data_IF_952394573088
#
_entry.id   IF_952394573088
#
_cell.length_a   1.000
_cell.length_b   1.000
_cell.length_c   1.000
_cell.angle_alpha   90.00
_cell.angle_beta   90.00
_cell.angle_gamma   90.00
#
_symmetry.space_group_name_H-M   'P 1'
#
loop_
_entity.id
_entity.type
_entity.pdbx_description
1 polymer ?
#
# COMPACT_ATOMS: atom_id res chain seq x y z
N UNK A 1 3.79 27.24 -9.01
CA UNK A 1 2.53 26.96 -9.54
C UNK A 1 2.00 25.53 -9.19
N UNK A 2 2.27 24.23 -9.12
CA UNK A 2 1.93 23.22 -7.78
C UNK A 2 0.28 23.50 -7.24
N UNK A 3 1.70 23.92 -6.87
CA UNK A 3 0.79 24.33 -4.74
C UNK A 3 -0.34 25.82 -5.05
N UNK A 4 -0.66 26.20 -6.08
CA UNK A 4 -1.31 27.02 -6.39
C UNK A 4 -2.57 26.32 -7.21
N UNK A 5 -2.44 25.19 -8.18
CA UNK A 5 -3.37 24.37 -8.97
C UNK A 5 -3.74 23.44 -7.87
N UNK A 6 -3.67 23.05 -6.87
CA UNK A 6 -3.91 22.07 -5.71
C UNK A 6 -5.06 22.65 -4.86
N UNK A 7 -6.51 22.95 -5.81
CA UNK A 7 -7.33 23.24 -4.80
C UNK A 7 -7.44 22.86 -3.77
N UNK A 8 -7.57 23.50 -2.66
CA UNK A 8 -7.92 23.07 -1.26
C UNK A 8 -6.04 22.38 -0.45
N UNK A 9 -5.27 23.02 -1.19
CA UNK A 9 -4.15 23.00 -0.46
C UNK A 9 -3.71 23.10 0.79
N UNK A 10 -4.03 24.50 1.17
CA UNK A 10 -4.33 25.03 2.39
C UNK A 10 -5.31 24.63 3.49
N UNK A 11 -6.15 23.87 3.06
CA UNK A 11 -6.93 23.15 3.60
C UNK A 11 -6.83 21.86 4.03
N UNK A 12 -6.09 21.34 3.05
CA UNK A 12 -5.67 19.59 3.27
C UNK A 12 -4.54 19.21 4.47
N UNK A 13 -3.24 20.78 4.13
CA UNK A 13 -2.31 20.98 5.05
C UNK A 13 -2.91 21.50 6.99
N UNK A 14 -4.03 21.89 6.48
CA UNK A 14 -4.48 22.58 8.22
C UNK A 14 -5.20 21.84 8.52
N UNK A 15 -5.49 20.25 8.28
CA UNK A 15 -5.96 19.29 8.92
C UNK A 15 -5.68 18.77 10.17
N UNK A 16 -6.23 18.57 11.89
CA UNK A 16 -5.91 18.23 12.57
C UNK A 16 -4.63 17.40 12.68
N UNK A 17 -4.54 15.93 12.11
CA UNK A 17 -4.02 15.42 12.19
C UNK A 17 -2.81 15.59 11.81
N UNK A 18 -2.75 16.41 10.25
CA UNK A 18 -1.94 16.41 9.15
C UNK A 18 -0.89 17.51 9.67
N UNK A 19 -1.35 18.41 10.58
CA UNK A 19 -0.52 19.78 11.33
C UNK A 19 0.08 18.63 12.68
N UNK A 20 -0.58 18.16 13.32
CA UNK A 20 0.18 17.20 14.51
C UNK A 20 1.41 16.14 14.11
N UNK A 21 1.35 15.70 12.91
CA UNK A 21 2.49 15.08 11.94
C UNK A 21 3.44 15.77 11.79
N UNK A 22 3.25 17.05 11.14
CA UNK A 22 4.05 17.54 10.61
C UNK A 22 4.88 18.53 11.58
N UNK A 23 4.25 18.63 12.90
CA UNK A 23 4.82 19.30 14.30
C UNK A 23 5.69 18.57 14.99
N UNK A 24 5.29 17.09 14.77
CA UNK A 24 6.29 15.92 15.25
C UNK A 24 7.43 16.01 14.56
N UNK A 25 6.90 15.80 13.41
CA UNK A 25 8.45 15.63 12.05
C UNK A 25 9.69 17.31 12.00
N UNK A 26 8.86 17.97 12.36
CA UNK A 26 9.56 19.23 12.81
C UNK A 26 10.56 18.93 13.76
N UNK A 27 9.85 18.09 15.19
CA UNK A 27 10.71 18.14 16.33
C UNK A 27 11.63 16.68 15.83
N UNK A 28 11.64 15.86 15.55
CA UNK A 28 12.17 15.22 14.92
C UNK A 28 13.71 15.77 14.07
N UNK A 29 13.18 16.27 13.34
CA UNK A 29 14.77 16.95 12.81
C UNK A 29 14.58 17.95 13.14
N UNK A 30 14.47 18.63 14.57
CA UNK A 30 15.54 19.64 15.50
C UNK A 30 16.15 18.65 16.47
N UNK A 31 16.08 17.61 16.56
CA UNK A 31 16.66 16.79 17.82
C UNK A 31 17.14 15.52 17.22
N UNK A 32 17.61 16.04 15.88
CA UNK A 32 18.12 14.83 14.84
C UNK A 32 18.10 13.32 15.59
N UNK A 33 16.68 12.67 15.48
CA UNK A 33 15.91 11.82 15.53
C UNK A 33 15.83 10.72 14.76
N UNK A 34 15.95 9.12 14.93
CA UNK A 34 16.08 8.59 13.91
C UNK A 34 14.54 8.00 13.71
N UNK A 35 14.39 8.16 11.95
CA UNK A 35 12.96 7.79 11.92
C UNK A 35 12.63 6.73 10.66
N UNK A 36 11.69 5.63 10.55
CA UNK A 36 11.38 4.70 10.32
C UNK A 36 10.40 4.64 9.54
N UNK A 37 10.41 4.61 8.30
CA UNK A 37 8.94 4.20 7.90
C UNK A 37 8.89 3.22 7.88
N UNK A 38 7.36 2.59 7.81
CA UNK A 38 6.67 1.50 8.18
C UNK A 38 6.18 1.19 6.57
N UNK A 39 6.25 1.07 5.21
CA UNK A 39 5.22 0.85 4.39
C UNK A 39 4.03 -0.65 4.33
N UNK A 40 3.31 -0.52 3.39
CA UNK A 40 2.64 -1.57 2.61
C UNK A 40 3.30 -2.01 1.89
N UNK A 41 3.32 -3.32 1.57
CA UNK A 41 3.54 -3.95 0.42
C UNK A 41 3.08 -4.31 -0.87
N UNK A 42 2.74 -3.07 -1.39
CA UNK A 42 2.11 -3.13 -2.94
C UNK A 42 2.66 -1.64 -3.57
N UNK A 43 1.95 -1.55 -4.84
CA UNK A 43 2.33 -0.19 -5.28
C UNK A 43 2.35 1.29 -4.71
N UNK A 44 1.00 1.51 -3.99
CA UNK A 44 0.33 2.21 -3.43
C UNK A 44 1.74 2.76 -2.01
N UNK A 45 1.72 1.60 -1.12
CA UNK A 45 2.95 1.77 0.01
C UNK A 45 4.14 1.78 -0.53
N UNK A 46 4.72 1.16 -1.66
CA UNK A 46 5.85 1.37 -2.15
C UNK A 46 6.42 3.00 -2.90
N UNK A 47 5.29 3.87 -3.03
CA UNK A 47 5.48 4.91 -4.10
C UNK A 47 5.47 5.63 -2.91
N UNK A 48 4.50 5.75 -1.78
CA UNK A 48 4.41 6.29 -0.61
C UNK A 48 5.49 5.98 0.13
N UNK A 49 6.52 4.85 0.19
CA UNK A 49 7.69 4.88 1.13
C UNK A 49 8.89 5.83 0.21
N UNK A 50 8.77 6.06 -0.98
CA UNK A 50 9.56 6.86 -1.97
C UNK A 50 9.40 8.23 -1.70
N UNK A 51 7.97 8.29 -1.41
CA UNK A 51 7.86 9.81 -1.62
C UNK A 51 8.07 10.05 0.26
N UNK A 52 8.35 9.57 1.13
CA UNK A 52 8.08 9.85 2.36
C UNK A 52 9.61 10.00 2.60
N UNK A 53 10.81 8.71 2.10
CA UNK A 53 11.82 8.71 2.03
C UNK A 53 12.68 10.39 1.34
N UNK A 54 12.54 10.31 0.03
CA UNK A 54 12.72 11.18 -0.77
C UNK A 54 12.57 12.53 0.11
N UNK A 55 11.16 12.64 0.68
CA UNK A 55 10.43 14.09 0.62
C UNK A 55 10.95 14.50 2.13
N UNK A 56 11.05 13.36 2.94
CA UNK A 56 11.99 13.93 4.84
C UNK A 56 13.29 14.16 4.57
N UNK A 57 13.99 14.01 3.65
CA UNK A 57 15.56 13.96 3.02
C UNK A 57 15.62 15.21 2.77
N UNK A 58 14.78 15.76 1.48
CA UNK A 58 14.39 16.85 1.20
C UNK A 58 14.61 18.04 2.50
N UNK A 59 13.50 17.55 3.58
CA UNK A 59 13.59 18.40 4.30
C UNK A 59 14.12 18.54 5.60
N UNK A 60 15.48 17.96 5.42
CA UNK A 60 16.53 17.84 6.39
C UNK A 60 16.27 16.61 7.39
N UNK A 61 15.46 15.47 7.48
CA UNK A 61 14.94 14.80 8.03
C UNK A 61 15.76 13.07 7.08
N UNK A 62 16.60 12.59 7.90
CA UNK A 62 17.06 11.30 7.36
C UNK A 62 16.56 10.25 8.21
N UNK A 63 15.81 9.35 7.13
CA UNK A 63 14.42 8.27 7.01
C UNK A 63 15.64 6.78 6.76
N UNK A 64 14.85 5.91 7.38
CA UNK A 64 15.01 5.05 6.79
C UNK A 64 13.83 4.17 6.47
N UNK A 65 13.33 2.65 6.23
CA UNK A 65 12.37 2.26 5.96
C UNK A 65 12.37 0.52 6.46
N UNK A 66 10.82 -0.03 6.22
CA UNK A 66 10.87 -1.62 6.86
C UNK A 66 9.74 -2.05 6.33
N UNK A 67 9.42 -2.70 5.29
CA UNK A 67 8.63 -3.36 4.75
C UNK A 67 8.59 -4.33 5.10
N UNK A 68 6.85 -4.98 5.67
CA UNK A 68 6.54 -6.37 6.50
C UNK A 68 6.95 -7.42 5.10
N UNK A 69 7.09 -8.38 5.36
CA UNK A 69 7.00 -9.94 4.58
C UNK A 69 5.62 -10.04 4.46
N UNK A 70 4.67 -10.14 3.80
CA UNK A 70 3.13 -10.78 3.53
C UNK A 70 2.74 -11.97 4.74
N UNK A 71 4.06 -12.72 4.37
CA UNK A 71 3.76 -14.60 4.41
C UNK A 71 4.43 -14.15 6.46
N UNK A 72 5.41 -14.05 6.73
CA UNK A 72 6.29 -13.70 7.59
C UNK A 72 5.20 -13.22 8.69
N UNK A 73 5.14 -11.79 8.40
CA UNK A 73 4.59 -10.66 9.40
C UNK A 73 3.44 -10.17 9.17
N UNK A 74 2.24 -10.73 8.32
CA UNK A 74 1.08 -9.78 8.06
C UNK A 74 1.23 -8.77 7.17
N UNK A 75 0.04 -8.32 7.61
CA UNK A 75 -0.31 -7.19 6.79
C UNK A 75 -0.11 -5.88 7.90
N UNK A 76 0.74 -5.19 7.50
CA UNK A 76 1.01 -3.36 8.57
C UNK A 76 1.43 -3.58 9.46
N UNK A 77 1.31 -2.59 9.99
CA UNK A 77 2.23 -2.25 11.77
C UNK A 77 1.51 -3.46 12.22
N UNK A 78 2.09 -4.62 13.05
CA UNK A 78 2.02 -5.53 13.53
C UNK A 78 2.94 -5.17 14.74
N UNK A 79 2.27 -5.82 16.51
CA UNK A 79 3.71 -6.26 17.33
C UNK A 79 4.79 -6.16 17.11
N UNK A 80 4.92 -7.54 16.24
CA UNK A 80 6.08 -8.05 15.89
C UNK A 80 7.14 -6.92 14.52
N UNK A 81 6.22 -6.60 13.95
CA UNK A 81 7.05 -5.50 13.33
C UNK A 81 7.71 -4.92 14.07
N UNK A 82 6.90 -4.01 15.06
CA UNK A 82 7.15 -2.84 16.39
C UNK A 82 8.72 -3.59 17.10
N UNK A 83 8.85 -4.91 17.22
CA UNK A 83 9.96 -5.59 17.78
C UNK A 83 11.20 -5.34 16.92
N UNK A 84 10.92 -5.97 15.58
CA UNK A 84 11.96 -5.52 14.49
C UNK A 84 12.31 -4.82 14.58
N UNK A 85 11.88 -3.65 14.14
CA UNK A 85 12.02 -2.10 13.75
C UNK A 85 12.54 -1.87 14.91
N UNK A 86 12.45 -1.83 16.15
CA UNK A 86 13.11 -1.85 17.65
C UNK A 86 14.18 -2.08 17.72
N UNK A 87 14.57 -3.08 17.31
CA UNK A 87 15.64 -3.99 17.35
C UNK A 87 17.08 -3.51 16.38
N UNK A 88 16.62 -2.72 15.22
CA UNK A 88 17.19 -1.61 14.64
C UNK A 88 18.64 -1.33 15.07
N UNK A 89 19.89 -0.92 14.82
CA UNK A 89 20.80 0.46 14.83
C UNK A 89 20.54 1.14 13.73
N UNK A 90 20.43 2.40 14.04
CA UNK A 90 19.96 3.47 15.47
C UNK A 90 18.58 2.77 15.71
N UNK A 91 18.13 2.56 17.03
CA UNK A 91 16.79 2.20 17.52
C UNK A 91 16.19 3.37 16.46
N UNK A 92 14.79 2.88 16.24
CA UNK A 92 14.08 4.71 15.75
C UNK A 92 13.03 5.44 17.14
N UNK A 93 13.52 6.52 16.96
CA UNK A 93 12.66 7.44 18.28
C UNK A 93 11.36 8.02 17.41
N UNK A 94 10.86 7.36 15.78
CA UNK A 94 9.83 7.41 15.75
C UNK A 94 9.52 6.59 14.39
N UNK A 95 8.31 5.66 14.06
CA UNK A 95 8.03 4.96 13.38
C UNK A 95 6.74 5.84 12.84
N UNK A 96 6.76 6.15 11.16
CA UNK A 96 5.61 6.78 10.20
C UNK A 96 5.21 5.52 9.31
N UNK A 97 4.15 5.17 9.54
CA UNK A 97 3.30 4.08 8.75
C UNK A 97 2.81 5.27 7.46
N UNK A 98 3.12 3.99 6.39
CA UNK A 98 2.46 4.96 5.07
C UNK A 98 1.88 3.72 4.97
N UNK A 99 0.59 3.95 3.79
CA UNK A 99 -1.04 3.57 3.68
C UNK A 99 -1.09 2.02 4.16
N UNK A 100 -0.91 2.45 5.67
CA UNK A 100 -1.02 1.23 6.54
C UNK A 100 -1.28 1.88 7.90
N UNK A 101 -1.85 1.11 9.23
CA UNK A 101 -1.99 1.62 10.71
C UNK A 101 -2.80 1.91 10.98
N UNK A 102 -3.82 2.21 10.60
CA UNK A 102 -5.05 2.87 11.15
C UNK A 102 -5.98 1.70 11.97
N UNK A 103 -5.90 0.48 11.59
CA UNK A 103 -6.14 -0.75 12.45
C UNK A 103 -5.14 -1.59 13.07
N UNK A 104 -3.84 -0.52 13.97
CA UNK A 104 -2.53 -1.02 15.00
C UNK A 104 -3.45 -0.68 15.82
N UNK A 105 -3.80 -0.66 16.66
CA UNK A 105 -3.85 -0.42 18.11
C UNK A 105 -2.90 -0.81 19.13
N UNK A 106 -2.75 -2.38 19.11
CA UNK A 106 -2.02 -3.08 19.72
C UNK A 106 -0.28 -2.76 19.46
N UNK A 107 0.01 -2.48 17.98
CA UNK A 107 1.48 -2.26 17.63
C UNK A 107 1.52 -0.86 18.07
N UNK A 108 0.92 -0.08 18.40
CA UNK A 108 1.02 1.52 18.78
C UNK A 108 1.07 1.52 20.18
N UNK A 109 0.48 0.85 20.73
CA UNK A 109 0.52 0.50 22.31
C UNK A 109 2.01 -0.20 22.65
N UNK A 110 2.19 -0.83 21.80
CA UNK A 110 3.80 -1.71 21.94
C UNK A 110 5.00 -0.96 21.49
N UNK A 111 4.79 -0.21 20.49
CA UNK A 111 5.50 1.23 20.35
C UNK A 111 6.20 2.23 21.49
N UNK A 112 4.84 2.58 22.04
CA UNK A 112 4.68 3.29 23.10
C UNK A 112 5.59 2.81 24.29
N UNK A 113 5.28 1.45 24.72
CA UNK A 113 6.11 0.63 25.78
C UNK A 113 7.32 0.73 25.41
N UNK A 114 8.13 0.38 24.11
CA UNK A 114 9.50 0.79 23.67
C UNK A 114 9.91 2.23 23.78
N UNK A 115 9.36 3.14 24.07
CA UNK A 115 9.36 4.54 23.81
C UNK A 115 9.70 5.11 22.92
N UNK A 116 8.78 4.58 21.66
CA UNK A 116 8.85 5.01 20.25
C UNK A 116 7.52 5.46 20.25
N UNK A 117 7.86 6.63 19.36
CA UNK A 117 6.52 7.70 19.11
C UNK A 117 5.88 6.96 17.63
N UNK A 118 4.55 7.19 16.92
CA UNK A 118 4.32 6.62 16.05
C UNK A 118 3.27 7.86 15.82
N UNK A 119 3.42 7.76 14.26
CA UNK A 119 2.80 9.06 13.30
C UNK A 119 2.10 7.70 12.11
N UNK A 120 0.89 7.95 12.11
CA UNK A 120 -0.23 6.98 11.38
C UNK A 120 -0.41 8.04 10.03
N UNK A 121 0.03 7.45 8.56
CA UNK A 121 -0.82 7.79 7.31
C UNK A 121 -1.53 7.02 6.99
N UNK A 122 -2.64 6.80 6.53
CA UNK A 122 -3.38 6.04 5.98
C UNK A 122 -4.79 6.23 5.78
N UNK A 123 -5.33 5.66 4.19
CA UNK A 123 -6.04 5.80 3.82
C UNK A 123 -7.53 5.15 3.81
N UNK A 124 -6.98 3.86 4.59
CA UNK A 124 -8.12 2.58 5.06
C UNK A 124 -9.15 3.17 5.75
N UNK A 125 -9.89 2.49 5.77
CA UNK A 125 -11.20 2.48 6.62
C UNK A 125 -11.02 2.13 8.25
N UNK A 126 -11.41 3.19 8.90
CA UNK A 126 -10.84 3.23 10.41
C UNK A 126 -11.58 2.10 11.00
N UNK A 127 -11.17 0.93 12.35
CA UNK A 127 -11.63 -0.08 13.08
C UNK A 127 -12.87 0.67 14.00
N UNK A 128 -13.48 -0.08 14.52
CA UNK A 128 -14.01 0.32 15.74
C UNK A 128 -13.36 1.43 16.68
N UNK A 129 -12.00 0.82 16.96
CA UNK A 129 -10.81 1.65 17.69
C UNK A 129 -10.21 2.14 17.21
N UNK A 130 -9.38 3.45 17.21
CA UNK A 130 -8.68 4.31 16.82
C UNK A 130 -7.37 3.68 17.62
N UNK A 131 -5.90 3.61 16.98
CA UNK A 131 -4.68 3.46 17.34
C UNK A 131 -4.26 5.22 18.30
N UNK A 132 -3.32 4.72 19.65
CA UNK A 132 -2.79 6.12 20.50
C UNK A 132 -2.01 6.29 19.87
N UNK A 133 -1.81 6.47 18.41
CA UNK A 133 -0.96 7.48 17.94
C UNK A 133 -0.24 8.49 18.16
N UNK A 134 1.10 8.90 18.31
CA UNK A 134 1.18 10.47 18.19
C UNK A 134 0.11 11.35 17.80
N UNK A 135 0.43 11.23 16.00
CA UNK A 135 -0.63 11.93 15.43
C UNK A 135 -1.15 10.86 14.14
N UNK A 136 -2.96 11.27 13.17
CA UNK A 136 -3.12 10.38 12.49
C UNK A 136 -3.47 10.89 11.51
N UNK A 137 -3.17 10.67 10.19
CA UNK A 137 -3.66 11.33 9.34
C UNK A 137 -4.05 10.41 8.07
N UNK A 138 -5.73 10.36 8.39
CA UNK A 138 -6.28 9.69 7.43
C UNK A 138 -7.83 10.21 7.10
N UNK A 139 -8.20 11.12 5.99
CA UNK A 139 -9.28 11.45 5.11
C UNK A 139 -10.36 10.83 5.68
N UNK A 140 -10.32 9.57 5.47
CA UNK A 140 -11.49 8.60 6.45
C UNK A 140 -11.80 8.74 7.76
N UNK A 141 -11.26 9.23 8.74
CA UNK A 141 -11.61 9.33 9.88
C UNK A 141 -12.92 10.10 9.94
N UNK A 142 -13.80 9.45 11.32
CA UNK A 142 -15.12 10.35 11.33
C UNK A 142 -15.24 11.91 11.68
N UNK A 143 -15.24 12.85 11.16
CA UNK A 143 -15.22 14.42 11.37
C UNK A 143 -14.08 14.83 11.04
N UNK A 144 -13.51 14.41 10.05
CA UNK A 144 -12.22 15.08 9.27
C UNK A 144 -12.63 15.65 8.26
N UNK A 145 -12.15 16.74 7.80
CA UNK A 145 -12.01 17.96 7.21
C UNK A 145 -11.50 18.04 6.00
N UNK A 146 -10.73 16.78 5.59
CA UNK A 146 -10.13 16.46 4.89
C UNK A 146 -10.66 16.82 3.27
N UNK A 147 -10.80 17.67 2.31
CA UNK A 147 -11.37 17.83 1.38
C UNK A 147 -11.22 16.52 0.27
N UNK A 148 -10.56 15.95 0.15
CA UNK A 148 -10.57 14.69 -0.60
C UNK A 148 -10.11 13.60 0.12
N UNK A 149 -11.89 12.80 0.30
CA UNK A 149 -11.66 11.59 0.86
C UNK A 149 -11.16 10.37 0.06
N UNK A 150 -10.90 9.96 -0.79
CA UNK A 150 -10.34 9.50 -1.74
C UNK A 150 -8.61 9.36 -2.26
N UNK A 151 -7.90 9.83 -1.31
CA UNK A 151 -6.46 9.80 -1.04
C UNK A 151 -6.19 8.45 -1.54
N UNK A 152 -5.17 7.85 -2.21
CA UNK A 152 -3.95 6.77 -2.13
C UNK A 152 -2.97 7.10 -0.69
N UNK A 153 -2.52 6.65 -0.32
CA UNK A 153 -1.40 6.47 1.03
C UNK A 153 -0.63 7.16 0.36
N UNK A 154 0.23 7.17 -0.84
CA UNK A 154 1.00 8.16 -1.28
C UNK A 154 0.43 9.33 -1.30
N UNK A 155 -0.65 9.63 -1.45
CA UNK A 155 -1.38 11.03 -1.12
C UNK A 155 -1.40 11.78 -0.15
N UNK A 156 -1.60 11.10 0.96
CA UNK A 156 -1.75 11.08 2.64
C UNK A 156 -0.14 11.43 2.70
N UNK A 157 0.56 10.63 2.59
CA UNK A 157 2.20 10.97 3.25
C UNK A 157 2.63 12.57 2.27
N UNK A 158 2.24 12.67 0.99
CA UNK A 158 2.72 13.86 -0.17
C UNK A 158 2.26 15.20 0.50
N UNK A 159 0.95 14.95 0.82
CA UNK A 159 0.22 16.36 1.72
C UNK A 159 0.97 16.93 3.07
N UNK A 160 1.32 15.27 4.13
CA UNK A 160 2.21 15.40 5.37
C UNK A 160 3.22 16.02 5.31
N UNK A 161 3.90 15.86 4.35
CA UNK A 161 5.50 16.08 3.65
C UNK A 161 4.97 17.91 3.29
N UNK A 162 4.31 18.56 2.66
CA UNK A 162 3.75 19.94 2.43
C UNK A 162 3.09 20.45 3.53
N UNK A 163 2.59 19.74 4.35
CA UNK A 163 2.60 20.61 5.89
C UNK A 163 3.24 20.92 6.76
N UNK A 164 4.66 19.94 6.42
CA UNK A 164 5.90 20.04 7.15
C UNK A 164 6.95 20.86 6.22
N UNK A 165 6.69 21.17 5.47
CA UNK A 165 7.49 22.42 4.10
C UNK A 165 6.55 23.33 4.70
N UNK A 166 5.79 23.37 4.80
CA UNK A 166 4.69 25.48 5.83
C UNK A 166 5.54 25.54 6.81
N UNK A 167 5.07 24.44 7.39
CA UNK A 167 5.67 24.76 9.19
C UNK A 167 7.33 25.42 8.93
N UNK A 168 7.61 24.31 8.65
CA UNK A 168 9.44 24.87 8.64
C UNK A 168 9.64 26.16 7.91
N UNK A 169 8.85 26.56 6.90
CA UNK A 169 8.91 27.89 5.95
C UNK A 169 8.39 28.77 7.67
N UNK A 170 7.38 29.06 7.77
CA UNK A 170 6.61 29.44 9.37
C UNK A 170 7.68 29.92 9.90
N UNK A 171 8.72 28.83 10.72
CA UNK A 171 9.74 28.70 11.12
C UNK A 171 10.84 29.39 11.05
N UNK A 172 11.18 29.60 9.44
CA UNK A 172 11.95 30.08 9.32
C UNK A 172 13.44 29.46 8.68
N UNK A 173 12.75 28.33 8.47
CA UNK A 173 13.86 27.08 8.09
C UNK A 173 13.93 27.47 6.84
N UNK A 174 12.96 27.47 5.95
CA UNK A 174 13.27 27.56 4.62
C UNK A 174 12.52 29.22 4.11
N UNK A 175 12.75 29.51 3.10
CA UNK A 175 11.85 31.20 2.46
C UNK A 175 11.54 30.38 1.03
N UNK A 176 10.66 31.48 0.38
CA UNK A 176 10.14 31.04 -0.83
C UNK A 176 11.27 31.05 -1.75
N UNK A 177 12.35 30.71 -1.85
CA UNK A 177 13.37 30.34 -2.86
C UNK A 177 14.16 29.09 -2.47
N UNK A 178 14.49 29.21 -1.24
CA UNK A 178 15.05 27.54 -0.79
C UNK A 178 14.06 27.14 -0.25
N UNK A 179 13.26 27.03 -0.41
CA UNK A 179 11.78 25.88 -0.10
C UNK A 179 12.32 24.24 -0.69
N UNK A 180 12.26 23.11 -0.37
CA UNK A 180 12.17 22.21 -1.13
C UNK A 180 11.04 21.59 -2.74
N UNK A 181 11.91 21.64 -3.76
CA UNK A 181 10.58 21.78 -4.69
C UNK A 181 9.89 20.29 -4.48
N UNK A 182 9.00 19.92 -3.79
CA UNK A 182 8.37 18.61 -3.54
C UNK A 182 7.36 18.09 -4.74
N UNK A 183 7.30 18.77 -5.75
CA UNK A 183 6.67 18.97 -6.71
C UNK A 183 7.53 18.08 -7.67
N UNK A 184 8.62 17.63 -7.11
CA UNK A 184 9.71 17.01 -7.78
C UNK A 184 9.10 15.26 -7.40
N UNK A 185 8.18 15.13 -6.40
CA UNK A 185 7.65 13.49 -5.95
C UNK A 185 6.10 13.51 -6.78
N UNK A 186 5.34 14.29 -7.39
CA UNK A 186 4.52 14.31 -7.77
C UNK A 186 4.31 12.91 -9.29
N UNK A 187 5.57 12.60 -9.84
CA UNK A 187 5.31 11.31 -10.29
C UNK A 187 4.73 9.90 -9.83
N UNK A 188 5.37 9.93 -8.65
CA UNK A 188 5.21 8.64 -7.78
C UNK A 188 3.94 8.76 -7.42
N UNK A 189 3.65 10.09 -7.03
CA UNK A 189 1.98 10.34 -5.80
C UNK A 189 1.19 9.74 -7.22
N UNK A 190 1.24 10.30 -8.53
CA UNK A 190 0.41 9.94 -9.73
C UNK A 190 0.39 8.36 -10.18
N UNK A 191 1.68 7.36 -10.10
CA UNK A 191 1.81 6.44 -10.25
C UNK A 191 1.18 5.10 -9.11
N UNK A 192 1.18 5.68 -7.58
CA UNK A 192 0.97 4.82 -6.52
C UNK A 192 -1.47 5.31 -6.38
N UNK A 193 -1.61 6.57 -6.20
CA UNK A 193 -2.94 7.33 -6.82
C UNK A 193 -3.73 6.79 -7.80
N UNK A 194 -2.88 5.57 -9.26
CA UNK A 194 -3.55 5.16 -9.89
C UNK A 194 -3.25 3.63 -9.83
N UNK A 195 -2.45 3.20 -9.06
CA UNK A 195 -2.03 1.70 -8.85
C UNK A 195 -3.16 1.21 -7.90
N UNK A 196 -3.49 2.02 -6.57
CA UNK A 196 -4.46 2.03 -5.77
C UNK A 196 -6.03 1.64 -6.37
N UNK A 197 -6.01 2.29 -7.40
CA UNK A 197 -7.62 2.13 -7.80
C UNK A 197 -8.62 3.32 -7.21
N UNK A 198 -7.89 4.13 -6.50
CA UNK A 198 -9.06 5.16 -5.71
C UNK A 198 -9.72 6.04 -6.68
N UNK A 199 -10.83 5.97 -5.99
CA UNK A 199 -11.48 7.20 -7.17
C UNK A 199 -11.02 8.14 -7.61
N UNK A 200 -10.95 8.83 -8.32
CA UNK A 200 -10.35 9.71 -9.28
C UNK A 200 -11.10 11.47 -8.99
N UNK A 201 -11.53 11.48 -8.09
CA UNK A 201 -11.57 13.02 -7.31
C UNK A 201 -11.48 13.99 -8.23
N UNK A 202 -11.53 15.31 -8.22
CA UNK A 202 -10.86 16.21 -8.32
C UNK A 202 -9.50 16.63 -8.11
N UNK A 203 -8.88 16.33 -7.05
CA UNK A 203 -7.57 16.31 -5.96
C UNK A 203 -7.26 15.64 -7.21
N UNK A 204 -7.30 14.46 -6.94
CA UNK A 204 -6.49 12.82 -7.08
C UNK A 204 -6.16 13.32 -8.65
N UNK A 205 -7.46 13.59 -9.74
CA UNK A 205 -7.14 14.07 -11.37
C UNK A 205 -5.92 15.04 -11.29
N UNK A 206 -6.02 16.12 -10.76
CA UNK A 206 -4.83 17.33 -10.99
C UNK A 206 -3.55 16.29 -10.29
N UNK A 207 -3.48 15.82 -9.31
CA UNK A 207 -2.25 14.95 -8.97
C UNK A 207 -2.04 14.09 -10.14
N UNK A 208 -2.72 13.32 -10.58
CA UNK A 208 -1.96 12.26 -11.25
C UNK A 208 -1.78 13.26 -12.57
N UNK A 209 -2.36 13.97 -13.16
CA UNK A 209 -2.13 15.23 -15.01
C UNK A 209 -0.69 15.64 -14.34
N UNK A 210 -0.42 15.96 -13.13
CA UNK A 210 0.74 16.81 -13.31
C UNK A 210 1.73 15.87 -13.04
N UNK A 211 1.52 14.83 -12.40
CA UNK A 211 2.37 13.39 -12.39
C UNK A 211 2.78 12.94 -13.70
N UNK A 212 1.58 12.90 -14.90
CA UNK A 212 1.82 12.18 -15.64
C UNK A 212 2.57 13.19 -17.08
N UNK A 213 2.29 14.55 -16.60
CA UNK A 213 2.81 16.19 -17.24
C UNK A 213 4.36 16.20 -16.81
N UNK A 214 4.88 15.83 -16.04
CA UNK A 214 6.05 15.79 -15.48
C UNK A 214 7.14 14.44 -16.16
N UNK A 215 6.33 13.60 -16.35
CA UNK A 215 6.85 12.46 -16.95
C UNK A 215 7.30 12.39 -18.41
N UNK A 216 5.59 12.82 -19.14
CA UNK A 216 5.92 13.11 -20.98
C UNK A 216 7.34 14.75 -21.09
N UNK A 217 7.57 15.37 -19.91
CA UNK A 217 8.31 16.14 -19.89
C UNK A 217 9.90 15.67 -19.50
N UNK A 218 9.96 14.18 -19.63
CA UNK A 218 11.17 13.77 -18.78
C UNK A 218 11.60 14.40 -17.25
N UNK A 219 10.77 14.80 -17.05
CA UNK A 219 10.93 15.10 -15.65
C UNK A 219 10.47 14.24 -14.75
N UNK A 220 10.98 12.66 -15.01
CA UNK A 220 10.90 11.88 -13.89
C UNK A 220 12.09 11.01 -13.50
N UNK A 221 11.34 9.98 -12.01
CA UNK A 221 12.74 10.02 -11.41
C UNK A 221 13.58 8.65 -12.62
N UNK A 222 14.83 8.16 -11.84
CA UNK A 222 15.32 6.91 -13.02
C UNK A 222 14.62 5.51 -13.05
N UNK A 223 13.81 5.53 -11.52
CA UNK A 223 13.16 4.21 -11.35
C UNK A 223 11.95 4.10 -12.18
N UNK A 224 11.13 5.56 -12.61
CA UNK A 224 9.83 5.29 -13.04
C UNK A 224 10.53 4.87 -14.82
N UNK A 225 11.49 6.09 -14.97
CA UNK A 225 11.87 5.98 -16.36
C UNK A 225 12.47 4.19 -16.82
N UNK A 226 13.30 3.33 -15.95
CA UNK A 226 13.52 2.15 -15.95
C UNK A 226 12.39 1.06 -16.27
N UNK A 227 10.86 1.21 -15.69
CA UNK A 227 10.01 0.75 -15.11
C UNK A 227 9.32 0.64 -16.95
N UNK A 228 9.13 2.07 -17.17
CA UNK A 228 8.17 2.21 -18.88
C UNK A 228 9.02 2.03 -19.63
N UNK A 229 10.54 2.44 -19.97
CA UNK A 229 11.58 1.14 -20.51
C UNK A 229 11.31 -0.41 -20.69
N UNK A 230 11.14 -1.38 -19.62
CA UNK A 230 10.89 -2.46 -19.14
C UNK A 230 10.03 -2.56 -19.70
N UNK A 231 8.88 -2.17 -19.61
CA UNK A 231 7.63 -2.40 -20.07
C UNK A 231 7.30 -2.00 -21.18
N UNK A 232 8.23 -1.57 -22.46
CA UNK A 232 7.84 -1.84 -23.79
C UNK A 232 6.84 -0.63 -23.78
N UNK A 233 6.96 1.08 -22.93
CA UNK A 233 6.29 2.15 -22.74
C UNK A 233 7.08 3.25 -23.03
N UNK A 234 6.46 3.87 -23.96
CA UNK A 234 7.31 5.89 -24.31
C UNK A 234 6.50 6.55 -22.91
N UNK A 235 7.73 7.14 -22.49
CA UNK A 235 7.27 7.78 -21.67
C UNK A 235 6.55 9.25 -22.08
N UNK A 236 6.65 9.86 -23.63
CA UNK A 236 6.70 10.97 -23.90
C UNK A 236 4.77 10.61 -23.66
N UNK A 237 4.04 9.52 -24.50
CA UNK A 237 2.91 9.03 -24.46
C UNK A 237 2.24 8.89 -22.77
N UNK A 238 3.26 9.00 -21.89
CA UNK A 238 2.56 7.76 -20.71
C UNK A 238 1.13 8.52 -20.22
N UNK A 239 0.34 7.20 -19.51
CA UNK A 239 -0.97 7.85 -19.65
C UNK A 239 -1.28 6.84 -18.12
N UNK A 240 -2.64 7.12 -17.75
CA UNK A 240 -3.29 6.33 -16.68
C UNK A 240 -3.22 5.01 -16.32
N UNK A 241 -3.63 4.18 -18.20
CA UNK A 241 -3.39 3.09 -18.68
C UNK A 241 -2.13 2.34 -18.31
N UNK A 242 -0.85 3.08 -18.83
CA UNK A 242 0.44 2.33 -18.12
C UNK A 242 1.06 2.60 -17.16
N UNK A 243 0.47 2.95 -16.18
CA UNK A 243 0.55 3.27 -14.42
C UNK A 243 -0.32 1.93 -14.31
N UNK A 244 -1.31 1.70 -14.52
CA UNK A 244 -2.04 0.21 -14.07
C UNK A 244 -2.12 -1.02 -14.89
N UNK A 245 -1.90 -0.82 -16.07
CA UNK A 245 -1.65 -1.97 -16.59
C UNK A 245 -0.59 -2.04 -16.93
N UNK A 246 0.73 -1.40 -16.34
CA UNK A 246 2.41 -1.64 -17.22
C UNK A 246 3.28 -1.79 -16.34
N UNK A 247 2.83 -0.36 -15.02
CA UNK A 247 3.74 -0.53 -14.03
C UNK A 247 4.09 -0.97 -13.20
N UNK A 248 2.73 -0.29 -12.37
CA UNK A 248 1.80 -0.91 -10.96
C UNK A 248 1.94 -2.69 -11.10
N UNK A 249 1.63 -3.39 -11.68
CA UNK A 249 1.74 -4.77 -11.76
C UNK A 249 3.04 -5.60 -11.02
N UNK A 250 4.08 -4.95 -12.11
CA UNK A 250 5.70 -5.02 -12.12
C UNK A 250 5.76 -5.21 -10.57
N UNK A 251 6.34 -3.92 -9.74
CA UNK A 251 6.13 -3.39 -8.14
C UNK A 251 5.25 -4.25 -7.86
N UNK A 252 3.94 -4.40 -8.07
CA UNK A 252 2.41 -5.27 -7.10
C UNK A 252 3.73 -6.66 -7.50
N UNK A 253 3.84 -7.33 -8.52
CA UNK A 253 4.41 -8.68 -8.30
C UNK A 253 5.40 -8.86 -7.36
N UNK A 254 6.47 -7.85 -7.18
CA UNK A 254 7.20 -8.37 -6.05
C UNK A 254 6.65 -8.18 -4.53
N UNK A 255 5.75 -7.70 -4.36
CA UNK A 255 4.65 -8.15 -3.26
C UNK A 255 4.32 -9.74 -2.60
N UNK A 256 4.16 -9.93 -3.61
CA UNK A 256 3.45 -11.39 -4.14
C UNK A 256 4.14 -12.37 -3.97
N UNK A 257 5.63 -12.20 -4.43
CA UNK A 257 6.17 -13.27 -4.98
C UNK A 257 7.60 -13.36 -4.62
N UNK A 258 8.27 -12.38 -3.87
CA UNK A 258 9.49 -11.48 -3.96
C UNK A 258 9.11 -10.84 -2.50
N UNK A 259 10.11 -10.08 -2.08
CA UNK A 259 10.66 -8.87 -1.47
C UNK A 259 9.97 -7.20 -2.27
N UNK A 260 9.37 -6.64 -1.32
CA UNK A 260 8.62 -5.22 -1.83
C UNK A 260 10.07 -4.47 -1.74
N UNK A 261 11.13 -4.65 -1.31
CA UNK A 261 12.53 -3.89 -1.30
C UNK A 261 12.96 -3.65 -2.80
N UNK A 262 12.72 -4.60 -3.52
CA UNK A 262 13.55 -4.48 -5.14
C UNK A 262 12.53 -3.08 -5.58
N UNK A 263 11.40 -3.10 -5.29
CA UNK A 263 10.22 -2.22 -5.81
C UNK A 263 10.45 -0.90 -5.34
N UNK A 264 10.85 -0.52 -4.21
CA UNK A 264 11.28 0.78 -3.30
C UNK A 264 12.38 1.14 -3.42
N UNK A 265 13.48 0.41 -3.91
CA UNK A 265 15.02 0.50 -4.37
C UNK A 265 14.93 1.15 -5.92
N UNK A 266 14.22 0.32 -6.50
CA UNK A 266 13.92 0.85 -8.29
C UNK A 266 13.35 2.51 -7.88
N UNK A 267 12.24 2.49 -7.13
CA UNK A 267 12.12 3.72 -6.99
C UNK A 267 13.02 4.69 -5.95
N UNK A 268 13.89 4.26 -5.31
CA UNK A 268 14.83 5.36 -4.84
C UNK A 268 15.81 5.50 -5.15
N UNK A 269 16.37 4.59 -6.47
CA UNK A 269 17.65 4.57 -7.37
C UNK A 269 17.92 6.23 -7.93
N UNK A 270 18.62 6.74 -7.81
CA UNK A 270 19.01 8.13 -8.44
C UNK A 270 20.08 7.46 -9.66
N UNK A 271 20.64 6.39 -9.65
CA UNK A 271 21.49 6.02 -10.88
C UNK A 271 20.54 5.08 -11.64
N UNK A 272 20.33 5.39 -13.06
CA UNK A 272 19.86 4.84 -13.99
C UNK A 272 20.20 3.12 -14.18
N UNK A 273 21.69 2.71 -14.08
CA UNK A 273 21.82 1.86 -14.29
C UNK A 273 21.34 1.04 -13.14
N UNK A 274 21.67 1.08 -11.64
CA UNK A 274 20.88 0.24 -10.69
C UNK A 274 19.25 0.44 -11.12
N UNK A 275 18.96 1.63 -11.42
CA UNK A 275 17.48 1.70 -11.61
C UNK A 275 17.09 0.33 -12.96
N UNK A 276 18.10 0.60 -14.06
CA UNK A 276 17.42 -0.40 -15.00
C UNK A 276 17.48 -2.26 -14.35
N UNK A 277 18.76 -2.34 -13.31
CA UNK A 277 18.70 -3.57 -13.11
C UNK A 277 17.84 -4.36 -12.43
N UNK A 278 17.06 -3.27 -11.14
CA UNK A 278 16.02 -3.52 -9.93
C UNK A 278 14.59 -3.54 -11.18
N UNK A 279 14.80 -3.00 -12.38
CA UNK A 279 13.04 -3.00 -13.03
C UNK A 279 13.44 -4.37 -14.28
N UNK A 280 14.10 -4.65 -14.33
CA UNK A 280 14.44 -6.05 -15.10
C UNK A 280 14.16 -7.07 -13.66
N UNK A 281 14.57 -7.04 -12.87
CA UNK A 281 14.17 -8.00 -11.60
C UNK A 281 12.45 -7.97 -11.96
N UNK A 282 12.15 -6.66 -11.08
CA UNK A 282 10.55 -7.17 -11.23
C UNK A 282 9.52 -7.53 -12.12
N UNK A 283 10.35 -7.08 -13.59
CA UNK A 283 9.76 -7.81 -14.60
C UNK A 283 9.16 -9.08 -14.87
N UNK A 284 10.99 -9.62 -14.24
CA UNK A 284 10.95 -11.28 -14.27
C UNK A 284 10.03 -11.87 -13.25
N UNK A 285 10.33 -10.87 -12.26
CA UNK A 285 9.04 -11.42 -11.10
C UNK A 285 7.60 -11.38 -11.42
N UNK A 286 6.80 -10.73 -12.37
CA UNK A 286 5.66 -10.59 -12.46
C UNK A 286 5.65 -11.17 -13.74
N UNK A 287 6.49 -11.93 -14.73
CA UNK A 287 6.56 -12.63 -15.77
C UNK A 287 5.97 -14.06 -14.82
N UNK A 288 6.86 -14.40 -14.09
CA UNK A 288 6.46 -15.77 -13.20
C UNK A 288 5.48 -15.76 -12.47
N UNK A 289 4.97 -14.23 -11.84
CA UNK A 289 3.59 -14.16 -11.35
C UNK A 289 2.69 -14.30 -12.66
N UNK A 290 2.70 -14.07 -13.56
CA UNK A 290 1.76 -13.92 -14.86
C UNK A 290 1.37 -15.78 -15.12
N UNK A 291 1.95 -16.30 -15.10
CA UNK A 291 2.47 -17.70 -15.23
C UNK A 291 2.04 -19.15 -14.47
N UNK A 292 2.10 -18.29 -13.12
CA UNK A 292 1.51 -19.06 -11.77
C UNK A 292 0.13 -18.65 -12.00
N UNK A 293 -0.60 -17.40 -12.12
CA UNK A 293 -1.45 -16.93 -12.89
C UNK A 293 -2.16 -17.58 -13.15
N UNK A 294 -1.91 -17.95 -14.53
CA UNK A 294 -2.35 -18.53 -15.99
C UNK A 294 -2.51 -20.00 -15.56
N UNK A 295 -1.48 -20.54 -15.18
CA UNK A 295 -1.67 -22.23 -14.75
C UNK A 295 -2.46 -22.45 -13.46
N UNK A 296 -3.01 -22.05 -12.72
CA UNK A 296 -3.70 -21.87 -11.60
C UNK A 296 -5.23 -21.64 -12.05
N UNK A 297 -5.20 -20.52 -12.94
CA UNK A 297 -6.44 -20.22 -13.42
C UNK A 297 -7.36 -21.33 -13.95
N UNK A 298 -6.13 -21.89 -15.28
CA UNK A 298 -6.51 -23.25 -16.02
C UNK A 298 -6.99 -24.86 -15.57
N UNK A 299 -6.59 -24.60 -14.19
CA UNK A 299 -6.83 -25.86 -12.96
C UNK A 299 -7.78 -25.27 -12.30
N UNK A 300 -8.37 -23.92 -11.75
CA UNK A 300 -9.76 -24.00 -11.27
C UNK A 300 -10.81 -23.77 -12.33
N UNK A 301 -10.39 -23.53 -13.45
CA UNK A 301 -11.26 -23.69 -14.37
C UNK A 301 -11.93 -25.29 -14.96
N UNK A 302 -11.15 -25.76 -15.26
CA UNK A 302 -11.25 -27.71 -15.39
C UNK A 302 -11.88 -27.95 -14.16
N UNK A 303 -11.70 -27.69 -12.84
CA UNK A 303 -12.46 -28.02 -11.98
C UNK A 303 -13.95 -26.98 -11.57
N UNK A 304 -13.87 -26.13 -12.26
CA UNK A 304 -15.36 -25.64 -11.99
C UNK A 304 -16.42 -26.33 -13.64
N UNK A 305 -15.76 -26.98 -14.46
CA UNK A 305 -16.36 -27.41 -15.72
C UNK A 305 -16.83 -28.60 -14.91
N UNK A 306 -16.66 -29.21 -13.86
CA UNK A 306 -17.26 -30.50 -13.40
C UNK A 306 -18.34 -29.90 -12.39
N UNK A 307 -18.70 -28.87 -11.68
CA UNK A 307 -20.08 -28.49 -11.11
C UNK A 307 -20.97 -27.69 -11.56
N UNK A 308 -21.90 -28.28 -11.12
CA UNK A 308 -23.31 -27.72 -11.38
C UNK A 308 -23.06 -26.34 -10.03
N UNK A 309 -23.06 -25.53 -10.91
CA UNK A 309 -23.37 -24.26 -10.24
C UNK A 309 -24.82 -23.46 -9.77
N UNK A 310 -25.92 -24.14 -10.62
CA UNK A 310 -27.47 -23.62 -10.32
C UNK A 310 -27.73 -23.70 -8.80
N UNK A 311 -27.21 -24.51 -7.98
CA UNK A 311 -27.64 -25.01 -6.65
C UNK A 311 -26.76 -24.52 -5.67
N UNK A 312 -25.48 -23.58 -6.47
CA UNK A 312 -24.80 -23.37 -5.43
C UNK A 312 -24.63 -21.64 -5.32
N UNK A 313 -24.68 -20.97 -4.20
CA UNK A 313 -24.33 -19.84 -3.91
C UNK A 313 -23.23 -19.22 -4.11
N UNK A 314 -21.94 -19.50 -3.32
CA UNK A 314 -21.10 -19.20 -3.44
C UNK A 314 -19.84 -20.40 -4.40
N UNK A 315 -18.73 -20.05 -4.44
CA UNK A 315 -17.65 -21.09 -4.81
C UNK A 315 -16.40 -21.64 -4.09
N UNK A 316 -15.91 -22.61 -3.45
CA UNK A 316 -14.75 -22.39 -2.75
C UNK A 316 -13.77 -23.30 -3.74
N UNK A 317 -12.41 -23.15 -3.64
CA UNK A 317 -11.49 -24.22 -4.38
C UNK A 317 -10.21 -24.17 -3.61
N UNK A 318 -9.75 -25.70 -3.53
CA UNK A 318 -8.19 -25.80 -3.13
C UNK A 318 -7.82 -26.86 -4.11
N UNK A 319 -6.57 -26.04 -4.65
CA UNK A 319 -5.79 -26.75 -5.08
C UNK A 319 -3.84 -27.21 -4.86
N UNK A 320 -3.29 -28.12 -4.35
CA UNK A 320 -1.95 -28.28 -3.67
C UNK A 320 -1.00 -27.54 -4.21
N UNK A 321 -0.84 -27.28 -5.33
CA UNK A 321 0.12 -26.49 -6.13
C UNK A 321 -0.50 -25.31 -6.35
N UNK A 322 -1.26 -24.61 -5.86
CA UNK A 322 -1.82 -22.95 -6.08
C UNK A 322 -0.72 -22.39 -4.43
N UNK A 323 -0.05 -20.99 -5.61
CA UNK A 323 0.35 -20.24 -4.56
C UNK A 323 -0.32 -19.39 -3.89
N UNK A 324 -0.08 -19.00 -2.42
CA UNK A 324 -0.48 -18.61 -1.22
C UNK A 324 -0.79 -16.78 -2.02
N UNK A 325 0.44 -15.94 -2.59
CA UNK A 325 0.56 -14.62 -3.02
C UNK A 325 0.29 -14.57 -4.29
N UNK A 326 -1.05 -15.41 -5.00
CA UNK A 326 -1.36 -15.77 -5.77
C UNK A 326 -3.03 -16.02 -5.99
N UNK A 327 -3.53 -16.69 -5.28
CA UNK A 327 -4.81 -16.99 -5.01
C UNK A 327 -5.82 -16.22 -4.90
N UNK A 328 -5.34 -14.61 -4.92
CA UNK A 328 -6.60 -13.63 -5.01
C UNK A 328 -7.02 -12.72 -5.74
N UNK A 329 -5.83 -12.88 -7.11
CA UNK A 329 -5.86 -13.32 -8.18
C UNK A 329 -6.79 -13.86 -9.14
N UNK A 330 -6.48 -15.46 -8.39
CA UNK A 330 -7.45 -16.25 -9.65
C UNK A 330 -9.22 -16.19 -8.83
N UNK A 331 -9.00 -16.02 -7.33
CA UNK A 331 -10.84 -15.71 -6.94
C UNK A 331 -11.44 -14.56 -7.80
N UNK A 332 -10.84 -13.37 -7.80
CA UNK A 332 -11.32 -12.77 -8.40
C UNK A 332 -11.69 -12.61 -9.88
N UNK A 333 -10.76 -13.43 -10.43
CA UNK A 333 -11.11 -13.73 -12.20
C UNK A 333 -12.10 -14.76 -12.14
N UNK A 334 -12.09 -15.78 -11.53
CA UNK A 334 -13.46 -16.92 -11.09
C UNK A 334 -14.77 -15.79 -10.74
N UNK A 335 -14.80 -15.11 -9.28
CA UNK A 335 -15.90 -14.44 -9.60
C UNK A 335 -16.54 -13.44 -10.72
N UNK A 336 -15.74 -13.02 -11.49
CA UNK A 336 -16.22 -12.26 -12.82
C UNK A 336 -16.54 -13.11 -13.67
N UNK A 337 -16.14 -14.38 -13.72
CA UNK A 337 -16.94 -15.34 -14.36
C UNK A 337 -18.08 -16.65 -13.86
N UNK A 338 -17.75 -15.85 -12.79
CA UNK A 338 -19.29 -17.35 -12.47
C UNK A 338 -20.31 -16.11 -11.49
N UNK A 339 -19.99 -14.77 -11.37
CA UNK A 339 -20.66 -13.57 -10.75
C UNK A 339 -21.32 -14.45 -9.21
N UNK A 340 -20.12 -15.10 -8.75
CA UNK A 340 -20.89 -15.37 -6.91
C UNK A 340 -19.27 -15.19 -6.12
N UNK A 341 -20.04 -15.00 -5.06
CA UNK A 341 -18.57 -15.05 -3.71
C UNK A 341 -17.82 -16.19 -3.95
N UNK A 342 -16.03 -15.92 -4.00
CA UNK A 342 -15.37 -16.95 -4.41
C UNK A 342 -14.15 -17.24 -3.74
N UNK A 343 -13.76 -18.44 -2.65
CA UNK A 343 -12.34 -18.12 -1.92
C UNK A 343 -11.45 -19.36 -2.24
N UNK A 344 -10.51 -18.59 -2.95
CA UNK A 344 -9.62 -20.16 -3.49
C UNK A 344 -8.63 -20.31 -2.08
N UNK A 345 -8.30 -21.67 -1.96
CA UNK A 345 -7.29 -21.84 -0.95
C UNK A 345 -6.01 -22.39 -1.36
N UNK A 346 -4.93 -21.46 -0.94
CA UNK A 346 -3.35 -22.66 -1.09
C UNK A 346 -3.10 -22.95 -0.14
N UNK A 347 -1.98 -24.12 -0.15
CA UNK A 347 -1.01 -24.86 1.38
C UNK A 347 -0.29 -23.82 1.63
N UNK A 348 0.21 -23.75 3.21
CA UNK A 348 1.17 -22.98 3.55
C UNK A 348 2.27 -23.75 4.08
N UNK A 349 3.59 -23.46 4.25
CA UNK A 349 4.42 -24.18 5.13
C UNK A 349 4.10 -24.86 5.95
N UNK A 350 3.46 -23.71 6.99
CA UNK A 350 2.74 -24.99 8.02
C UNK A 350 1.95 -25.31 8.16
N UNK A 351 1.04 -26.08 7.11
CA UNK A 351 0.00 -27.30 7.05
C UNK A 351 -1.02 -26.03 7.20
N UNK A 352 -1.34 -24.92 6.80
CA UNK A 352 -2.67 -24.54 7.17
C UNK A 352 -3.41 -24.31 5.85
N UNK A 353 -4.48 -24.39 5.50
CA UNK A 353 -4.85 -23.43 3.91
C UNK A 353 -5.09 -21.84 4.48
N UNK A 354 -4.24 -21.18 3.40
CA UNK A 354 -4.86 -19.94 3.07
C UNK A 354 -5.50 -19.30 2.32
N UNK A 355 -6.87 -19.05 2.48
CA UNK A 355 -7.78 -18.51 1.59
C UNK A 355 -7.95 -17.30 1.13
N UNK A 356 -7.78 -16.85 -0.21
CA UNK A 356 -8.30 -15.62 -0.42
C UNK A 356 -9.67 -15.05 -1.20
N UNK A 357 -10.35 -14.72 -0.37
CA UNK A 357 -12.00 -14.07 -1.30
C UNK A 357 -12.60 -12.96 -1.75
N UNK A 358 -13.10 -13.01 -2.58
CA UNK A 358 -13.59 -12.30 -3.81
C UNK A 358 -15.08 -12.21 -3.44
N UNK A 359 -15.96 -11.45 -3.50
CA UNK A 359 -17.09 -10.95 -3.43
C UNK A 359 -17.83 -10.53 -3.74
N UNK A 360 -19.35 -10.17 -4.45
CA UNK A 360 -20.05 -9.51 -5.43
C UNK A 360 -21.00 -8.37 -4.87
N UNK A 361 -21.64 -7.44 -5.49
CA UNK A 361 -22.85 -6.58 -4.16
C UNK A 361 -23.41 -7.20 -3.91
N UNK A 362 -23.28 -6.65 -2.15
CA UNK A 362 -24.71 -7.55 -1.54
C UNK A 362 -24.61 -8.37 -1.05
N UNK A 363 -23.17 -9.22 -1.01
CA UNK A 363 -22.57 -10.11 -0.11
C UNK A 363 -21.58 -9.71 0.64
N UNK A 364 -21.29 -8.94 2.29
CA UNK A 364 -20.50 -8.86 2.86
C UNK A 364 -19.49 -10.08 3.83
N UNK A 365 -18.44 -9.78 2.54
CA UNK A 365 -17.51 -11.33 2.36
C UNK A 365 -17.09 -11.61 3.74
N UNK A 366 -16.76 -10.20 4.71
CA UNK A 366 -15.92 -10.56 6.30
C UNK A 366 -16.96 -10.48 7.38
N UNK A 367 -18.41 -10.21 6.76
CA UNK A 367 -19.77 -10.64 7.63
C UNK A 367 -19.92 -12.24 7.40
N UNK A 368 -19.72 -12.33 6.18
CA UNK A 368 -20.21 -14.15 6.03
C UNK A 368 -19.34 -14.81 6.74
N UNK A 369 -17.91 -14.53 6.46
CA UNK A 369 -16.35 -15.33 7.59
C UNK A 369 -17.19 -15.16 9.18
N UNK A 370 -17.23 -14.09 9.48
CA UNK A 370 -17.53 -13.83 11.15
C UNK A 370 -18.70 -14.72 11.34
N UNK A 371 -19.88 -15.02 10.91
CA UNK A 371 -20.48 -15.69 10.69
C UNK A 371 -20.05 -16.93 10.92
N UNK A 372 -19.71 -17.33 9.61
CA UNK A 372 -19.37 -18.88 9.52
C UNK A 372 -18.13 -19.43 10.73
N UNK A 373 -16.92 -18.32 11.44
CA UNK A 373 -16.79 -18.60 12.14
C UNK A 373 -17.65 -19.21 13.88
N UNK A 374 -18.28 -18.64 13.94
CA UNK A 374 -18.91 -18.12 14.84
C UNK A 374 -20.16 -19.63 14.62
N UNK A 375 -20.52 -19.91 13.82
CA UNK A 375 -21.21 -20.91 13.50
C UNK A 375 -20.49 -22.47 13.48
N UNK A 376 -19.10 -22.63 13.28
CA UNK A 376 -18.15 -23.88 13.19
C UNK A 376 -17.06 -23.12 13.74
N UNK A 377 -16.69 -23.38 15.39
CA UNK A 377 -15.86 -22.86 16.02
C UNK A 377 -14.30 -23.84 15.86
N UNK A 378 -13.46 -23.26 15.45
CA UNK A 378 -12.81 -23.99 15.18
C UNK A 378 -12.26 -24.16 13.65
N UNK A 379 -12.89 -24.18 12.87
CA UNK A 379 -12.66 -24.41 11.64
C UNK A 379 -11.89 -22.94 10.82
N UNK A 380 -12.53 -21.55 10.87
CA UNK A 380 -11.58 -20.67 10.72
C UNK A 380 -10.86 -20.18 11.87
N UNK A 381 -9.57 -19.99 11.87
CA UNK A 381 -8.53 -20.16 12.61
C UNK A 381 -8.12 -18.44 12.63
N UNK A 382 -8.26 -18.19 11.53
CA UNK A 382 -8.03 -16.47 11.33
C UNK A 382 -8.44 -15.91 10.34
N UNK A 383 -9.25 -15.26 10.20
CA UNK A 383 -9.71 -13.60 8.90
C UNK A 383 -9.77 -12.68 8.91
N UNK A 384 -9.97 -11.76 7.95
CA UNK A 384 -10.09 -10.19 7.84
C UNK A 384 -10.17 -10.09 6.83
N UNK A 385 -10.64 -8.42 6.66
CA UNK A 385 -11.01 -7.94 5.16
C UNK A 385 -12.15 -6.83 5.19
N UNK A 386 -12.69 -6.62 3.87
CA UNK A 386 -13.75 -6.06 3.67
C UNK A 386 -14.41 -6.77 3.02
N UNK A 387 -16.03 -5.75 2.70
CA UNK A 387 -17.49 -6.28 2.16
C UNK A 387 -17.11 -7.43 0.60
N UNK A 388 -15.92 -6.81 -0.04
CA UNK A 388 -15.71 -7.54 -1.34
C UNK A 388 -14.41 -8.24 -1.19
N UNK A 389 -13.65 -8.36 -0.24
CA UNK A 389 -12.33 -9.19 -0.36
C UNK A 389 -11.68 -9.17 1.07
N UNK A 390 -11.73 -10.61 1.21
CA UNK A 390 -11.44 -11.07 2.51
C UNK A 390 -10.11 -12.01 2.53
N UNK A 391 -9.11 -12.11 3.46
CA UNK A 391 -8.38 -13.55 3.52
C UNK A 391 -8.79 -14.28 5.06
N UNK A 392 -8.19 -15.50 4.89
CA UNK A 392 -8.56 -16.25 5.86
C UNK A 392 -7.84 -17.62 5.91
N UNK A 393 -7.32 -17.73 7.23
CA UNK A 393 -6.82 -19.16 7.00
C UNK A 393 -7.32 -20.46 8.35
N UNK A 394 -7.66 -21.72 7.56
CA UNK A 394 -8.75 -23.01 7.69
C UNK A 394 -7.31 -23.88 8.19
N UNK A 395 -7.71 -25.08 8.81
CA UNK A 395 -7.02 -26.08 8.61
C UNK A 395 -7.48 -26.87 7.77
N UNK A 396 -7.01 -28.12 7.47
CA UNK A 396 -7.17 -28.79 6.20
C UNK A 396 -8.12 -29.36 5.79
N UNK A 397 -8.47 -29.99 7.48
CA UNK A 397 -9.99 -31.07 7.45
C UNK A 397 -11.11 -29.97 7.60
N UNK A 398 -10.96 -28.57 7.39
CA UNK A 398 -11.92 -27.77 7.94
C UNK A 398 -12.79 -27.03 6.42
N UNK A 399 -11.67 -27.78 5.01
CA UNK A 399 -12.08 -27.21 4.19
C UNK A 399 -13.40 -28.60 3.15
N UNK A 400 -13.60 -29.39 3.92
CA UNK A 400 -14.81 -30.51 3.49
C UNK A 400 -16.46 -29.68 3.73
#
# INVERSE_FOLDING_TARGET
>A
EIAQCLVGSEMCIRDRGTREAAERLALARERHQAVTIVADYDCDGATACAVGIRGLRMLGITANYFVPDRVLHGYGLTPNVVDIVAARTPKPDLIVTVDNGISSAAAVDRARELGIDVIITDHHLPGAELPRAQAIVNPNLTGSTFPSKNLAGVGVIYYVLLALRSLLRERGVFDAKTQPRLDALVDFVALGTVADVVKLDKNNRILVSQGIRRIRCGRTHAGLEALFAIAGRDIRTAGVRDFGFAVAPRINAAGRLGTMENGIECLLSDDPAAALAFAESLNSINTERRELESEMQQLAEAALSNIDLDHHATFTIFNPSFNEGVVGLVAARLKERIHRPVIAFAPTENGELKGSGRSIPGIHLRDALDLTAKALPGVVLRFGGHAMAAGLSIKPEGFK
#
